data_IF_935809229614
#
_entry.id   IF_935809229614
#
_cell.length_a   1.000
_cell.length_b   1.000
_cell.length_c   1.000
_cell.angle_alpha   90.00
_cell.angle_beta   90.00
_cell.angle_gamma   90.00
#
_symmetry.space_group_name_H-M   'P 1'
#
loop_
_entity.id
_entity.type
_entity.pdbx_description
1 polymer ?
#
# COMPACT_ATOMS: atom_id res chain seq x y z
N UNK A 1 0.32 -1.63 24.04
CA UNK A 1 -0.25 -2.30 22.38
C UNK A 1 0.87 -2.48 21.69
N UNK A 2 0.74 -3.60 21.11
CA UNK A 2 1.59 -3.90 19.72
C UNK A 2 0.81 -3.38 18.80
N UNK A 3 1.73 -2.56 17.97
CA UNK A 3 1.20 -1.79 16.74
C UNK A 3 1.05 -3.29 15.21
N UNK A 4 0.65 -3.14 14.52
CA UNK A 4 0.19 -4.28 13.50
C UNK A 4 0.56 -2.76 11.88
N UNK A 5 1.87 -3.59 11.28
CA UNK A 5 1.97 -3.05 9.93
C UNK A 5 1.11 -4.05 9.13
N UNK A 6 0.77 -3.05 7.72
CA UNK A 6 0.57 -3.73 6.68
C UNK A 6 1.15 -2.64 5.59
N UNK A 7 1.80 -3.04 4.10
CA UNK A 7 1.73 -1.87 3.35
C UNK A 7 1.52 -2.80 2.14
N UNK A 8 1.00 -1.33 0.86
CA UNK A 8 1.14 -2.07 -0.70
C UNK A 8 1.19 -1.09 -1.69
N UNK A 9 1.88 -1.96 -2.26
CA UNK A 9 2.56 -1.00 -3.52
C UNK A 9 2.52 -1.78 -4.94
N UNK A 10 1.33 -2.68 -5.03
CA UNK A 10 0.89 -3.29 -6.54
C UNK A 10 -0.40 -3.05 -7.12
N UNK A 11 -0.44 -3.54 -7.89
CA UNK A 11 -1.68 -3.39 -8.42
C UNK A 11 -2.72 -2.62 -8.79
N UNK A 12 -3.65 -1.03 -9.33
CA UNK A 12 -4.55 -0.32 -8.69
C UNK A 12 -4.08 0.67 -7.54
N UNK A 13 -3.15 0.31 -6.92
CA UNK A 13 -2.46 1.29 -6.37
C UNK A 13 -1.57 2.59 -7.46
N UNK A 14 -1.98 3.96 -7.17
CA UNK A 14 -0.99 5.25 -7.71
C UNK A 14 -0.04 5.59 -7.05
N UNK A 15 -0.25 5.21 -5.50
CA UNK A 15 0.90 5.37 -4.45
C UNK A 15 1.08 4.09 -3.28
N UNK A 16 2.31 4.03 -3.06
CA UNK A 16 2.34 3.40 -1.93
C UNK A 16 1.33 3.73 -0.48
N UNK A 17 0.58 2.46 -0.03
CA UNK A 17 -0.70 2.53 0.93
C UNK A 17 -0.45 1.55 2.00
N UNK A 18 0.04 2.72 3.00
CA UNK A 18 0.30 1.92 4.34
C UNK A 18 -0.73 1.93 5.34
N UNK A 19 -0.94 0.69 6.36
CA UNK A 19 -1.80 0.17 7.29
C UNK A 19 -1.28 0.05 8.29
N UNK A 20 -1.83 1.13 9.68
CA UNK A 20 -0.84 1.06 10.96
C UNK A 20 -2.40 0.83 11.66
N UNK A 21 -2.23 -0.23 12.50
CA UNK A 21 -3.26 -0.43 13.55
C UNK A 21 -3.06 -0.36 14.99
N UNK A 22 -3.39 0.09 16.40
CA UNK A 22 -2.74 -0.12 17.51
C UNK A 22 -4.48 0.07 17.80
N UNK A 23 -4.59 -1.16 19.00
CA UNK A 23 -5.90 -1.34 19.65
C UNK A 23 -7.04 -1.03 18.58
N UNK A 24 -7.78 -0.25 19.11
CA UNK A 24 -9.32 0.29 18.82
C UNK A 24 -8.94 0.88 17.11
N UNK A 25 -8.10 1.57 16.89
CA UNK A 25 -7.52 2.31 15.62
C UNK A 25 -7.18 1.63 14.89
N UNK A 26 -7.31 2.11 13.34
CA UNK A 26 -6.29 1.86 12.06
C UNK A 26 -6.19 3.15 11.64
N UNK A 27 -5.11 3.28 11.33
CA UNK A 27 -4.51 4.42 10.44
C UNK A 27 -4.26 3.82 8.95
N UNK A 28 -5.10 4.40 7.45
CA UNK A 28 -4.43 4.11 6.45
C UNK A 28 -3.92 5.04 5.62
N UNK A 29 -2.70 5.37 5.53
CA UNK A 29 -1.89 6.46 4.75
C UNK A 29 -1.52 6.27 3.51
N UNK A 30 -1.58 7.40 2.80
CA UNK A 30 -1.23 7.46 1.33
C UNK A 30 -0.05 7.93 1.31
N UNK A 31 1.08 7.68 0.65
CA UNK A 31 1.95 8.76 -0.13
C UNK A 31 1.45 9.88 -0.45
N UNK A 32 1.72 11.02 -0.71
CA UNK A 32 1.60 12.06 -1.22
C UNK A 32 -0.34 12.25 -1.32
N UNK A 33 -1.37 11.30 -0.66
CA UNK A 33 -2.58 11.55 -0.12
C UNK A 33 -3.59 11.98 0.85
N UNK A 34 -4.81 12.26 0.99
CA UNK A 34 -5.40 12.25 2.21
C UNK A 34 -5.24 10.17 2.86
N UNK A 35 -5.16 10.84 4.68
CA UNK A 35 -5.34 9.52 5.36
C UNK A 35 -6.15 9.07 5.48
N UNK A 36 -6.50 8.02 6.19
CA UNK A 36 -8.50 7.45 6.35
C UNK A 36 -7.78 7.31 7.95
N UNK A 37 -8.94 7.10 8.69
CA UNK A 37 -8.62 6.32 10.01
C UNK A 37 -10.19 6.12 10.38
N UNK A 38 -10.34 5.14 11.13
CA UNK A 38 -11.14 3.71 11.56
C UNK A 38 -11.55 3.58 12.94
N UNK A 39 -12.37 3.54 13.79
CA UNK A 39 -12.48 3.42 14.74
C UNK A 39 -13.21 1.74 14.83
N UNK A 40 -12.25 0.94 14.45
CA UNK A 40 -12.80 -0.58 14.90
C UNK A 40 -13.37 -1.08 15.72
N UNK A 41 -14.01 -0.75 17.12
CA UNK A 41 -14.72 -1.05 18.02
C UNK A 41 -16.17 -0.61 17.43
N UNK A 42 -16.13 1.02 17.22
CA UNK A 42 -17.52 1.64 17.28
C UNK A 42 -18.17 1.55 15.53
N UNK A 43 -17.23 1.33 14.33
CA UNK A 43 -17.43 0.37 13.77
C UNK A 43 -16.11 -0.48 13.01
N UNK A 44 -16.62 -1.72 13.22
CA UNK A 44 -16.36 -2.57 13.02
C UNK A 44 -16.12 -2.77 11.26
N UNK A 45 -17.17 -1.97 10.63
CA UNK A 45 -16.65 -2.00 9.16
C UNK A 45 -16.36 -1.11 8.35
N UNK A 46 -15.67 -0.03 9.08
CA UNK A 46 -15.22 0.86 8.33
C UNK A 46 -15.52 2.08 7.49
N UNK A 47 -16.90 1.70 7.81
CA UNK A 47 -17.94 2.71 7.03
C UNK A 47 -17.85 4.24 7.27
N UNK A 48 -17.33 4.76 8.23
CA UNK A 48 -16.91 6.18 8.66
C UNK A 48 -15.51 6.82 8.51
N UNK A 49 -15.49 7.32 8.11
CA UNK A 49 -13.71 7.86 8.15
C UNK A 49 -13.76 8.97 9.04
N UNK A 50 -12.79 8.91 9.86
CA UNK A 50 -12.77 10.17 11.07
C UNK A 50 -11.24 10.48 10.96
N UNK A 51 -11.00 10.58 9.91
CA UNK A 51 -9.56 11.61 9.69
C UNK A 51 -9.58 12.69 9.53
N UNK A 52 -10.59 13.74 9.17
CA UNK A 52 -10.70 15.10 9.15
C UNK A 52 -11.42 15.32 10.68
N UNK A 53 -11.78 14.64 11.04
CA UNK A 53 -12.40 14.78 12.68
C UNK A 53 -11.10 15.19 13.34
N UNK A 54 -11.94 16.60 13.99
CA UNK A 54 -10.96 17.22 15.00
C UNK A 54 -10.90 16.46 16.61
N UNK A 55 -11.83 15.79 16.77
CA UNK A 55 -12.03 14.98 17.64
C UNK A 55 -10.94 13.96 18.00
N UNK A 56 -10.29 13.53 16.84
CA UNK A 56 -9.46 11.88 16.16
C UNK A 56 -8.39 12.89 16.36
N UNK A 57 -7.91 14.32 16.08
CA UNK A 57 -6.71 14.89 15.38
C UNK A 57 -5.44 13.83 16.14
N UNK A 58 -5.16 13.83 17.39
CA UNK A 58 -4.46 13.63 18.31
C UNK A 58 -4.56 11.78 17.91
N UNK A 59 -5.18 10.87 18.07
CA UNK A 59 -5.20 9.64 17.42
C UNK A 59 -4.55 9.35 15.94
N UNK A 60 -4.65 10.49 15.07
CA UNK A 60 -4.26 10.65 13.90
C UNK A 60 -2.44 10.85 14.11
N UNK A 61 -2.18 11.60 14.80
CA UNK A 61 -1.13 11.62 14.88
C UNK A 61 -0.29 11.01 15.90
N UNK A 62 -0.61 9.84 16.61
CA UNK A 62 -0.21 9.00 17.36
C UNK A 62 0.23 7.60 16.06
N UNK A 63 -1.35 7.38 15.92
CA UNK A 63 -0.32 6.21 14.50
C UNK A 63 0.14 6.50 13.81
N UNK A 64 0.25 8.17 13.00
CA UNK A 64 0.97 8.62 12.34
C UNK A 64 2.51 8.33 12.33
N UNK A 65 3.00 8.78 14.18
CA UNK A 65 4.16 8.72 14.54
C UNK A 65 4.39 6.91 14.34
N UNK A 66 3.37 5.85 14.83
CA UNK A 66 3.69 5.00 14.79
C UNK A 66 4.28 4.09 13.91
N UNK A 67 3.60 4.79 12.48
CA UNK A 67 4.22 4.64 10.99
C UNK A 67 5.53 4.46 10.47
N UNK A 68 5.81 6.33 11.77
CA UNK A 68 7.61 6.70 10.91
C UNK A 68 8.38 6.02 11.50
N UNK A 69 7.86 5.48 13.00
CA UNK A 69 8.78 4.75 13.81
C UNK A 69 9.53 3.17 12.77
N UNK A 70 8.30 2.81 11.99
CA UNK A 70 8.68 1.28 11.47
C UNK A 70 9.34 1.80 9.88
N UNK A 71 8.80 2.73 8.74
CA UNK A 71 9.33 3.37 7.58
C UNK A 71 8.71 5.06 7.46
N UNK A 72 9.41 5.56 6.36
CA UNK A 72 9.61 6.04 6.23
C UNK A 72 8.54 6.30 4.75
N UNK A 73 7.24 6.91 4.29
CA UNK A 73 6.44 6.53 3.63
C UNK A 73 6.72 6.49 2.24
N UNK A 74 7.17 7.75 1.84
CA UNK A 74 7.61 9.08 1.01
C UNK A 74 8.70 8.44 -0.05
N UNK A 75 9.74 7.68 1.12
CA UNK A 75 10.84 6.79 0.65
C UNK A 75 10.81 5.68 0.28
N UNK A 76 9.80 4.86 0.81
CA UNK A 76 9.55 3.73 0.46
C UNK A 76 8.30 3.27 -0.80
N UNK A 77 7.79 4.85 -0.74
CA UNK A 77 7.09 4.88 -1.97
C UNK A 77 8.04 4.83 -3.27
N UNK A 78 9.13 6.11 -2.97
CA UNK A 78 9.88 6.18 -3.70
C UNK A 78 10.57 5.42 -4.00
N UNK A 79 11.08 4.57 -3.47
CA UNK A 79 11.50 2.91 -3.70
C UNK A 79 11.20 1.96 -4.91
N UNK A 80 9.54 2.13 -4.57
CA UNK A 80 8.71 1.03 -4.57
C UNK A 80 8.37 1.29 -6.62
N UNK A 81 8.42 2.61 -7.03
CA UNK A 81 8.36 3.44 -8.08
C UNK A 81 9.61 2.99 -8.97
N UNK A 82 11.08 3.27 -8.10
CA UNK A 82 12.41 2.69 -8.86
C UNK A 82 12.67 1.68 -9.52
N UNK A 83 12.15 0.23 -8.30
CA UNK A 83 11.79 -0.86 -8.61
C UNK A 83 10.64 -1.45 -9.43
N UNK A 84 9.88 -0.84 -9.69
CA UNK A 84 8.99 -1.11 -10.77
C UNK A 84 9.11 -0.41 -11.81
N UNK A 85 10.11 0.73 -11.97
CA UNK A 85 11.15 1.21 -13.24
C UNK A 85 11.98 0.33 -13.94
N UNK A 86 13.11 -0.04 -13.00
CA UNK A 86 14.09 -0.75 -13.25
C UNK A 86 13.32 -2.25 -13.54
N UNK A 87 12.65 -3.09 -13.24
CA UNK A 87 11.97 -4.38 -13.64
C UNK A 87 11.10 -3.56 -15.29
N UNK A 88 10.95 -2.81 -15.55
CA UNK A 88 9.77 -2.66 -16.76
C UNK A 88 11.44 -2.44 -17.59
N UNK A 89 12.32 -1.86 -17.47
CA UNK A 89 13.42 -1.51 -18.17
C UNK A 89 13.81 -3.09 -18.63
N UNK A 90 14.53 -3.61 -17.22
CA UNK A 90 14.86 -5.23 -17.58
C UNK A 90 13.97 -6.06 -18.53
N UNK A 91 13.20 -5.68 -18.94
CA UNK A 91 11.84 -6.87 -19.55
C UNK A 91 11.84 -5.90 -20.62
N UNK A 92 12.23 -5.25 -21.74
CA UNK A 92 12.19 -4.65 -22.66
C UNK A 92 11.45 -2.98 -22.47
N UNK A 93 11.07 -2.60 -21.46
CA UNK A 93 10.04 -1.14 -21.53
C UNK A 93 8.66 -1.88 -21.71
N UNK A 94 8.03 -0.94 -21.36
CA UNK A 94 6.48 -1.10 -21.44
C UNK A 94 5.41 -1.69 -22.46
N UNK A 95 6.08 -1.19 -23.58
CA UNK A 95 5.42 -1.64 -24.98
C UNK A 95 5.91 -2.66 -25.64
N UNK A 96 7.41 -4.16 -25.13
CA UNK A 96 7.58 -4.91 -25.04
C UNK A 96 6.75 -5.36 -23.93
N UNK A 97 6.54 -5.35 -22.81
CA UNK A 97 5.60 -5.83 -21.67
C UNK A 97 4.58 -6.08 -22.46
N UNK A 98 3.81 -5.27 -22.82
CA UNK A 98 2.47 -5.13 -23.33
C UNK A 98 2.25 -5.43 -24.74
N UNK A 99 3.06 -5.70 -25.51
CA UNK A 99 3.44 -6.99 -26.76
C UNK A 99 2.90 -8.17 -26.16
N UNK A 100 4.48 -8.78 -25.58
CA UNK A 100 4.56 -9.59 -25.02
C UNK A 100 3.36 -10.61 -24.55
N UNK A 101 2.33 -9.41 -23.52
CA UNK A 101 1.18 -10.29 -22.87
C UNK A 101 1.32 -10.46 -21.71
N UNK A 102 0.48 -11.11 -21.21
CA UNK A 102 -0.09 -12.04 -19.85
C UNK A 102 0.05 -13.56 -19.77
N UNK A 103 0.61 -14.01 -18.77
CA UNK A 103 0.74 -15.81 -18.56
C UNK A 103 -0.75 -15.73 -17.67
N UNK A 104 -2.19 -16.12 -18.72
CA UNK A 104 -3.29 -15.71 -17.81
C UNK A 104 -3.76 -16.95 -16.86
N UNK A 105 -2.39 -17.58 -16.39
CA UNK A 105 -1.99 -18.42 -14.97
C UNK A 105 -1.06 -18.35 -14.02
N UNK A 106 -0.17 -18.60 -13.43
CA UNK A 106 0.87 -18.48 -12.95
C UNK A 106 1.27 -20.38 -13.36
N UNK A 107 2.41 -20.49 -14.53
CA UNK A 107 2.90 -21.77 -15.18
C UNK A 107 3.30 -22.90 -14.00
N UNK A 108 2.96 -23.89 -14.02
CA UNK A 108 3.41 -25.07 -12.34
C UNK A 108 5.08 -25.28 -13.33
N UNK A 109 5.94 -25.58 -11.78
CA UNK A 109 7.59 -25.63 -11.88
C UNK A 109 7.31 -26.97 -12.79
N UNK A 110 8.37 -26.42 -13.94
CA UNK A 110 8.74 -26.99 -15.24
C UNK A 110 7.62 -26.28 -16.07
N UNK A 111 6.19 -25.98 -16.31
CA UNK A 111 5.66 -25.92 -17.68
C UNK A 111 6.96 -24.75 -18.25
N UNK A 112 6.59 -24.50 -19.39
CA UNK A 112 7.10 -23.47 -20.45
C UNK A 112 5.67 -22.24 -19.87
N UNK A 113 6.21 -20.98 -20.13
CA UNK A 113 5.46 -20.02 -20.30
C UNK A 113 4.84 -19.64 -21.47
N UNK A 114 3.22 -19.37 -21.55
CA UNK A 114 2.32 -19.24 -22.62
C UNK A 114 2.46 -17.74 -22.78
N UNK A 115 2.59 -16.47 -23.41
CA UNK A 115 1.96 -15.51 -22.83
C UNK A 115 1.12 -15.40 -24.03
N UNK A 116 0.29 -14.76 -23.73
CA UNK A 116 -1.46 -14.49 -24.82
C UNK A 116 -1.39 -13.08 -25.18
#
# INVERSE_FOLDING_TARGET
ERVVFSEYHAVGAIAGMFMVRKGRWKLVHYAGHEPQLFDLVADPQEANDRAEDIACAAVRADLEAELRKICDPDEVNRRAFADQEARIAAHGGAEAIKARGDFGYTPAPGQTPVFG
#
